data_IF_279169399029
#
_entry.id   IF_279169399029
#
_cell.length_a   1.000
_cell.length_b   1.000
_cell.length_c   1.000
_cell.angle_alpha   90.00
_cell.angle_beta   90.00
_cell.angle_gamma   90.00
#
_symmetry.space_group_name_H-M   'P 1'
#
loop_
_entity.id
_entity.type
_entity.pdbx_description
1 polymer ?
#
# COMPACT_ATOMS: atom_id res chain seq x y z
N UNK A 1 27.51 0.04 -11.89
CA UNK A 1 26.38 0.98 -11.20
C UNK A 1 25.48 -0.22 -12.35
N UNK A 2 24.29 -0.64 -11.46
CA UNK A 2 23.84 -1.90 -12.28
C UNK A 2 22.71 -1.64 -13.48
N UNK A 3 22.92 -2.31 -14.45
CA UNK A 3 21.97 -1.47 -16.24
C UNK A 3 20.50 -1.47 -15.56
N UNK A 4 19.86 -0.65 -16.12
CA UNK A 4 18.48 -0.88 -15.40
C UNK A 4 17.46 -2.18 -16.34
N UNK A 5 18.59 -2.96 -16.87
CA UNK A 5 17.90 -4.32 -17.59
C UNK A 5 18.29 -5.33 -16.34
N UNK A 6 18.80 -4.96 -15.21
CA UNK A 6 19.08 -5.88 -14.19
C UNK A 6 18.13 -5.55 -12.73
N UNK A 7 17.71 -4.50 -13.14
CA UNK A 7 16.89 -4.24 -11.91
C UNK A 7 15.25 -4.82 -11.60
N UNK A 8 15.25 -6.11 -10.82
CA UNK A 8 13.87 -6.42 -10.42
C UNK A 8 13.31 -5.47 -9.82
N UNK A 9 11.79 -5.13 -9.71
CA UNK A 9 11.11 -4.53 -9.11
C UNK A 9 9.65 -5.09 -9.00
N UNK A 10 9.34 -5.45 -7.63
CA UNK A 10 8.64 -5.89 -7.42
C UNK A 10 6.78 -5.20 -6.63
N UNK A 11 5.57 -5.50 -7.01
CA UNK A 11 4.89 -4.61 -6.77
C UNK A 11 3.63 -5.83 -6.03
N UNK A 12 3.07 -5.34 -4.68
CA UNK A 12 2.64 -5.92 -3.99
C UNK A 12 1.23 -5.20 -3.81
N UNK A 13 0.22 -5.20 -4.45
CA UNK A 13 -1.07 -4.51 -3.73
C UNK A 13 -2.10 -4.88 -3.22
N UNK A 14 -3.00 -4.69 -2.74
CA UNK A 14 -4.18 -5.38 -1.70
C UNK A 14 -4.90 -5.43 -2.82
N UNK A 15 -5.73 -6.82 -2.55
CA UNK A 15 -6.22 -7.49 -3.86
C UNK A 15 -7.86 -6.76 -3.36
N UNK A 16 -7.90 -5.72 -3.85
CA UNK A 16 -9.20 -4.81 -3.78
C UNK A 16 -9.19 -3.90 -5.56
N UNK A 17 -10.59 -3.65 -5.76
CA UNK A 17 -10.09 -3.12 -7.42
C UNK A 17 -9.41 -1.22 -7.61
N UNK A 18 -9.61 -0.63 -6.29
CA UNK A 18 -9.33 0.62 -5.91
C UNK A 18 -8.02 0.68 -6.06
N UNK A 19 -7.73 -0.52 -5.52
CA UNK A 19 -5.58 -0.37 -5.17
C UNK A 19 -5.31 -0.88 -7.00
N UNK A 20 -5.33 -2.61 -6.30
CA UNK A 20 -5.07 -3.61 -7.59
C UNK A 20 -5.09 -2.97 -8.91
N UNK A 21 -5.67 -1.93 -9.46
CA UNK A 21 -5.62 -1.54 -10.89
C UNK A 21 -5.00 -0.58 -10.66
N UNK A 22 -4.53 0.59 -9.82
CA UNK A 22 -3.62 1.56 -10.29
C UNK A 22 -2.05 1.22 -10.32
N UNK A 23 -2.17 0.40 -9.10
CA UNK A 23 -0.95 -0.19 -9.02
C UNK A 23 -0.67 -0.99 -10.63
N UNK A 24 -1.77 -1.48 -10.78
CA UNK A 24 -1.26 -2.76 -12.30
C UNK A 24 -0.73 -1.51 -13.27
N UNK A 25 -1.25 -0.67 -13.21
CA UNK A 25 -1.27 0.88 -14.18
C UNK A 25 0.24 1.57 -14.03
N UNK A 26 1.11 1.39 -12.33
CA UNK A 26 1.81 2.14 -12.23
C UNK A 26 3.21 1.43 -12.76
N UNK A 27 2.81 -0.25 -12.53
CA UNK A 27 3.71 -1.23 -13.07
C UNK A 27 4.07 -1.29 -14.81
N UNK A 28 2.67 -1.11 -15.18
CA UNK A 28 2.75 -0.99 -16.71
C UNK A 28 3.24 -0.02 -17.04
N UNK A 29 3.56 0.98 -16.28
CA UNK A 29 4.56 2.56 -16.59
C UNK A 29 5.92 2.55 -16.69
N UNK A 30 6.29 1.52 -15.48
CA UNK A 30 7.65 1.36 -15.22
C UNK A 30 7.99 0.25 -15.75
N UNK A 31 7.67 -0.63 -16.13
CA UNK A 31 7.39 -1.81 -17.45
C UNK A 31 8.21 -1.01 -18.71
N UNK A 32 8.34 -0.17 -19.30
CA UNK A 32 8.68 0.82 -20.38
C UNK A 32 10.36 1.19 -20.06
N UNK A 33 10.83 1.19 -19.16
CA UNK A 33 11.96 1.68 -18.52
C UNK A 33 13.16 0.83 -18.02
N UNK A 34 12.45 -0.53 -17.27
CA UNK A 34 13.19 -1.74 -16.98
C UNK A 34 12.15 -3.34 -17.46
N UNK A 35 12.86 -3.72 -17.74
CA UNK A 35 12.29 -5.37 -18.35
C UNK A 35 11.59 -6.13 -16.91
N UNK A 36 12.45 -6.03 -15.87
CA UNK A 36 11.98 -7.19 -14.76
C UNK A 36 11.06 -6.35 -13.88
N UNK A 37 10.21 -6.05 -14.19
CA UNK A 37 8.76 -5.44 -13.33
C UNK A 37 8.09 -6.76 -13.01
N UNK A 38 7.56 -7.26 -11.60
CA UNK A 38 6.71 -8.64 -11.73
C UNK A 38 5.83 -8.02 -10.25
N UNK A 39 4.40 -8.14 -10.35
CA UNK A 39 3.12 -7.97 -10.28
C UNK A 39 3.52 -9.23 -9.38
N UNK A 40 2.90 -8.89 -7.47
CA UNK A 40 2.66 -10.30 -7.04
C UNK A 40 1.34 -10.37 -6.28
N UNK A 41 0.77 -11.39 -6.51
CA UNK A 41 -0.47 -11.64 -6.31
C UNK A 41 -0.82 -13.04 -6.01
N UNK A 42 -1.65 -13.11 -4.54
CA UNK A 42 -1.98 -14.53 -3.84
C UNK A 42 -2.58 -15.26 -4.97
N UNK A 43 -2.88 -16.68 -5.00
CA UNK A 43 -2.92 -17.37 -5.79
C UNK A 43 -4.83 -17.26 -5.94
N UNK A 44 -5.42 -16.99 -5.18
CA UNK A 44 -6.83 -16.65 -4.43
C UNK A 44 -7.43 -15.71 -5.58
N UNK A 45 -6.89 -14.94 -5.64
CA UNK A 45 -6.82 -13.49 -6.69
C UNK A 45 -6.86 -13.45 -8.02
N UNK A 46 -6.36 -14.61 -8.81
CA UNK A 46 -5.84 -14.45 -10.09
C UNK A 46 -7.22 -14.41 -10.80
N UNK A 47 -7.89 -14.61 -10.62
CA UNK A 47 -9.45 -14.19 -11.64
C UNK A 47 -10.16 -12.58 -11.49
N UNK A 48 -9.13 -11.77 -10.42
CA UNK A 48 -9.04 -10.62 -10.56
C UNK A 48 -8.34 -9.62 -11.49
N UNK A 49 -7.44 -10.44 -12.12
CA UNK A 49 -6.75 -9.98 -13.18
C UNK A 49 -7.18 -10.23 -14.69
N UNK A 50 -7.02 -9.08 -15.49
CA UNK A 50 -7.42 -8.90 -16.94
C UNK A 50 -6.94 -10.72 -17.23
N UNK A 51 -7.52 -11.20 -18.06
CA UNK A 51 -7.64 -12.43 -18.78
C UNK A 51 -5.78 -12.73 -19.31
N UNK A 52 -4.60 -11.54 -19.74
CA UNK A 52 -3.69 -11.35 -20.54
C UNK A 52 -3.47 -10.22 -19.75
N UNK A 53 -2.42 -10.50 -18.73
CA UNK A 53 -1.50 -9.05 -18.76
C UNK A 53 -0.46 -8.54 -19.86
N UNK A 54 -0.62 -6.99 -19.61
CA UNK A 54 0.48 -6.53 -20.60
C UNK A 54 1.73 -6.64 -20.50
N UNK A 55 2.34 -6.82 -21.85
CA UNK A 55 3.77 -7.63 -21.92
C UNK A 55 4.60 -5.62 -21.94
N UNK A 56 5.77 -5.45 -20.93
CA UNK A 56 6.53 -7.13 -20.41
C UNK A 56 6.58 -7.42 -19.10
N UNK A 57 4.84 -7.40 -18.46
CA UNK A 57 4.75 -7.65 -16.99
C UNK A 57 4.68 -8.75 -16.73
N UNK A 58 5.85 -9.44 -15.99
CA UNK A 58 5.30 -10.78 -14.96
C UNK A 58 4.53 -10.95 -13.82
N UNK A 59 4.00 -11.82 -13.92
CA UNK A 59 2.96 -11.90 -12.82
C UNK A 59 4.09 -13.08 -11.85
N UNK A 60 4.16 -12.97 -10.58
CA UNK A 60 4.61 -14.10 -9.41
C UNK A 60 3.72 -14.02 -8.63
N UNK A 61 2.93 -15.48 -9.14
CA UNK A 61 1.55 -15.59 -7.30
C UNK A 61 2.52 -16.38 -6.48
N UNK A 62 1.97 -16.02 -5.48
CA UNK A 62 2.81 -15.71 -3.99
C UNK A 62 2.09 -17.53 -3.50
N UNK A 63 3.02 -18.22 -3.68
CA UNK A 63 2.25 -19.45 -3.24
C UNK A 63 2.21 -19.40 -1.47
N UNK A 64 0.37 -19.72 -1.36
CA UNK A 64 0.50 -20.12 0.28
C UNK A 64 0.23 -21.32 0.63
N UNK A 65 0.41 -21.40 1.75
CA UNK A 65 -0.14 -23.11 2.28
C UNK A 65 -1.26 -23.15 2.75
N UNK A 66 -2.20 -22.52 2.52
CA UNK A 66 -3.97 -22.52 2.49
C UNK A 66 -4.04 -23.70 1.09
N UNK A 67 -5.27 -24.64 1.68
CA UNK A 67 -5.79 -25.98 0.92
C UNK A 67 -6.64 -24.87 0.30
N UNK A 68 -6.73 -25.24 -1.11
CA UNK A 68 -7.59 -24.35 -2.09
C UNK A 68 -9.20 -24.08 -1.15
N UNK A 69 -9.51 -23.04 -1.39
CA UNK A 69 -10.77 -22.60 -0.70
C UNK A 69 -11.84 -23.77 -1.06
N UNK A 70 -12.68 -24.44 -0.23
CA UNK A 70 -14.01 -24.86 -0.29
C UNK A 70 -14.88 -23.74 -0.86
N UNK A 71 -16.07 -24.16 -1.57
CA UNK A 71 -17.01 -22.90 -2.40
C UNK A 71 -17.52 -22.11 -1.51
N UNK A 72 -17.61 -22.51 -0.06
CA UNK A 72 -18.31 -21.58 1.16
C UNK A 72 -17.17 -20.62 1.86
N UNK A 73 -16.32 -20.38 1.46
CA UNK A 73 -15.04 -19.26 2.24
C UNK A 73 -14.92 -18.59 1.02
N UNK A 74 -15.20 -17.41 1.69
CA UNK A 74 -15.03 -15.96 0.76
C UNK A 74 -12.97 -15.99 0.38
N UNK A 75 -13.02 -15.81 -0.75
CA UNK A 75 -11.43 -15.76 -1.66
C UNK A 75 -10.48 -14.88 -1.00
N UNK A 76 -10.91 -13.54 0.49
CA UNK A 76 -9.75 -12.90 0.71
C UNK A 76 -9.16 -13.91 2.16
N UNK A 77 -9.14 -14.76 2.14
CA UNK A 77 -8.66 -15.39 3.65
C UNK A 77 -6.92 -15.83 3.48
N UNK A 78 -6.08 -15.06 2.53
CA UNK A 78 -4.81 -15.20 2.55
C UNK A 78 -3.97 -15.04 3.57
N UNK A 79 -3.25 -15.32 4.44
CA UNK A 79 -3.01 -14.77 5.67
C UNK A 79 -1.95 -13.88 5.26
N UNK A 80 -1.67 -12.84 5.92
CA UNK A 80 -0.25 -12.14 6.07
C UNK A 80 0.81 -13.19 6.23
N UNK A 81 0.97 -13.95 7.28
CA UNK A 81 1.78 -14.66 7.60
C UNK A 81 2.69 -14.92 6.54
N UNK A 82 1.91 -16.13 5.24
CA UNK A 82 1.48 -16.56 4.17
C UNK A 82 2.69 -15.62 3.30
N UNK A 83 1.91 -14.77 3.09
CA UNK A 83 2.35 -13.62 2.07
C UNK A 83 3.79 -12.73 2.77
N UNK A 84 4.10 -12.70 3.60
CA UNK A 84 5.59 -12.13 4.47
C UNK A 84 6.40 -13.53 4.60
N UNK A 85 5.97 -15.11 4.75
CA UNK A 85 7.19 -16.12 4.26
C UNK A 85 7.23 -15.72 2.65
N UNK A 86 6.66 -15.78 1.96
CA UNK A 86 6.62 -15.63 0.76
C UNK A 86 7.74 -14.62 -0.22
N UNK A 87 7.16 -13.42 0.95
CA UNK A 87 8.13 -12.17 0.58
C UNK A 87 10.00 -12.33 0.72
N UNK A 88 9.76 -12.86 2.17
CA UNK A 88 11.32 -13.68 2.86
C UNK A 88 11.89 -14.25 1.57
N UNK A 89 11.47 -14.81 1.14
CA UNK A 89 11.73 -15.96 0.07
C UNK A 89 11.96 -15.58 -1.10
N UNK A 90 11.64 -14.28 -1.64
CA UNK A 90 11.71 -13.56 -2.74
C UNK A 90 13.13 -12.31 -2.42
N UNK A 91 13.52 -12.10 -1.05
CA UNK A 91 14.16 -11.01 -0.97
C UNK A 91 15.47 -11.93 -0.15
N UNK A 92 15.57 -13.05 -0.23
CA UNK A 92 16.74 -13.74 -0.52
C UNK A 92 18.06 -13.27 -1.42
N UNK A 93 19.08 -12.60 -0.47
CA UNK A 93 20.23 -11.99 -1.15
C UNK A 93 20.82 -12.90 -2.56
N UNK A 94 20.98 -14.49 -1.70
CA UNK A 94 21.71 -15.48 -2.69
C UNK A 94 20.60 -15.69 -4.10
N UNK A 95 19.36 -15.24 -4.12
CA UNK A 95 18.96 -15.03 -5.41
C UNK A 95 20.00 -14.78 -6.68
N UNK A 96 20.19 -15.48 -7.37
CA UNK A 96 20.57 -15.18 -8.65
C UNK A 96 19.87 -13.27 -9.54
N UNK A 97 18.97 -13.06 -9.36
CA UNK A 97 18.56 -11.56 -9.43
C UNK A 97 18.01 -11.23 -7.69
N UNK A 98 18.67 -10.46 -7.34
CA UNK A 98 17.94 -9.80 -6.12
C UNK A 98 17.36 -8.81 -6.21
N UNK A 99 15.87 -9.04 -5.14
CA UNK A 99 15.19 -7.19 -5.44
C UNK A 99 15.82 -6.14 -5.42
N UNK A 100 15.56 -5.39 -6.54
CA UNK A 100 16.30 -4.09 -6.16
C UNK A 100 15.51 -2.93 -5.50
N UNK A 101 13.82 -3.35 -5.86
CA UNK A 101 12.88 -2.16 -4.58
C UNK A 101 11.50 -3.28 -4.63
N UNK A 102 11.13 -3.14 -3.36
CA UNK A 102 9.84 -3.33 -3.55
C UNK A 102 8.79 -2.28 -3.60
N UNK A 103 7.54 -2.19 -4.50
CA UNK A 103 6.43 -0.89 -4.33
C UNK A 103 5.43 -1.65 -3.48
N UNK A 104 4.74 -1.26 -2.15
CA UNK A 104 3.68 -2.26 -1.90
C UNK A 104 2.42 -1.65 -1.27
N UNK A 105 1.39 -1.73 -1.11
CA UNK A 105 -0.17 -1.12 -0.83
C UNK A 105 0.03 -0.48 0.59
N UNK A 106 -0.48 0.77 0.76
CA UNK A 106 -0.34 1.41 2.14
C UNK A 106 -0.89 0.56 3.02
N UNK A 107 -1.47 -0.10 2.92
CA UNK A 107 -2.58 -0.96 3.92
C UNK A 107 -1.91 -2.43 4.07
N UNK A 108 -0.03 -2.92 3.59
CA UNK A 108 0.15 -3.85 4.03
C UNK A 108 1.59 -3.77 5.18
N UNK A 109 1.12 -3.59 6.26
CA UNK A 109 2.25 -3.12 7.29
C UNK A 109 3.60 -3.82 7.10
N UNK A 110 3.39 -5.12 7.23
CA UNK A 110 4.34 -6.61 7.01
C UNK A 110 5.03 -6.09 6.08
N UNK A 111 4.91 -5.51 4.48
CA UNK A 111 5.47 -5.26 3.64
C UNK A 111 6.93 -4.37 3.69
N UNK A 112 6.79 -3.42 4.16
CA UNK A 112 7.46 -2.48 4.76
C UNK A 112 8.43 -2.83 6.22
N UNK A 113 7.91 -4.08 7.21
CA UNK A 113 9.06 -4.26 7.91
C UNK A 113 10.14 -5.72 7.74
N UNK A 114 9.47 -6.57 6.56
CA UNK A 114 10.22 -7.22 5.84
C UNK A 114 11.32 -7.16 5.23
N UNK A 115 11.01 -5.60 3.93
CA UNK A 115 11.61 -5.52 3.37
C UNK A 115 13.18 -4.37 4.41
N UNK A 116 12.77 -4.50 5.40
CA UNK A 116 13.51 -3.33 5.95
C UNK A 116 14.66 -4.61 6.61
N UNK A 117 13.81 -5.08 6.78
CA UNK A 117 14.66 -6.29 8.01
C UNK A 117 16.13 -6.82 6.85
N UNK A 118 15.45 -6.84 5.12
CA UNK A 118 16.29 -7.27 4.17
C UNK A 118 17.11 -6.35 3.74
N UNK A 119 16.95 -5.15 3.61
CA UNK A 119 17.79 -4.22 3.42
C UNK A 119 17.28 -4.06 2.01
N UNK A 120 16.26 -3.77 1.83
CA UNK A 120 14.91 -3.99 0.17
C UNK A 120 15.09 -2.27 0.38
N UNK A 121 15.21 -1.76 -0.87
CA UNK A 121 14.62 -0.50 -0.36
C UNK A 121 13.24 -0.52 -1.14
N UNK A 122 12.21 0.25 -0.44
CA UNK A 122 10.90 0.22 -0.19
C UNK A 122 10.04 1.39 -0.86
N UNK A 123 9.27 1.55 -1.30
CA UNK A 123 8.23 2.38 -1.37
C UNK A 123 6.87 2.02 -1.26
N UNK A 124 6.19 3.10 -0.56
CA UNK A 124 4.45 2.94 -0.09
C UNK A 124 3.86 3.68 -1.30
N UNK A 125 2.93 2.78 -2.11
CA UNK A 125 1.99 3.02 -3.00
C UNK A 125 0.55 3.47 -2.09
N UNK A 126 0.56 4.93 -2.00
CA UNK A 126 -0.67 5.83 -1.29
C UNK A 126 -1.71 5.59 -2.85
N UNK A 127 -2.85 4.70 -3.20
CA UNK A 127 -3.80 5.35 -4.01
C UNK A 127 -4.90 6.20 -3.90
N UNK A 128 -4.69 7.31 -3.31
CA UNK A 128 -5.04 8.07 -2.51
C UNK A 128 -4.59 9.31 -2.80
N UNK A 129 -5.12 10.75 -2.53
CA UNK A 129 -4.78 12.16 -2.69
C UNK A 129 -3.47 12.62 -1.79
N UNK A 130 -2.83 13.41 -1.95
CA UNK A 130 -2.21 14.62 -1.18
C UNK A 130 -3.04 14.47 0.39
N UNK A 131 -4.31 15.17 -0.42
CA UNK A 131 -5.60 16.36 0.38
C UNK A 131 -5.93 15.22 1.48
N UNK A 132 -6.14 14.09 0.96
CA UNK A 132 -7.18 12.92 2.06
C UNK A 132 -6.04 12.43 2.84
N UNK A 133 -4.77 11.56 2.76
CA UNK A 133 -3.65 11.81 3.42
C UNK A 133 -3.28 13.04 4.45
N UNK A 134 -3.68 14.06 4.22
CA UNK A 134 -3.08 15.02 4.96
C UNK A 134 -4.53 14.78 6.06
N UNK A 135 -5.51 15.12 5.43
CA UNK A 135 -6.90 15.03 6.09
C UNK A 135 -6.78 13.81 7.25
N UNK A 136 -6.21 12.98 7.03
CA UNK A 136 -6.51 11.58 7.45
C UNK A 136 -5.76 11.53 8.37
N UNK A 137 -4.16 11.90 8.43
CA UNK A 137 -2.64 12.12 9.61
C UNK A 137 -3.25 13.03 10.56
N UNK A 138 -4.42 14.50 10.30
CA UNK A 138 -4.59 15.76 11.32
C UNK A 138 -5.60 14.70 12.03
N UNK A 139 -6.83 13.87 11.33
CA UNK A 139 -7.80 13.30 12.00
C UNK A 139 -7.24 12.55 12.88
N UNK A 140 -6.16 11.66 12.84
CA UNK A 140 -5.26 10.60 13.58
C UNK A 140 -5.18 10.99 14.93
N UNK A 141 -4.18 12.06 14.33
CA UNK A 141 -3.56 12.84 15.62
C UNK A 141 -4.75 13.49 16.35
N UNK A 142 -5.66 13.94 16.10
CA UNK A 142 -6.68 14.74 16.73
C UNK A 142 -7.27 13.57 17.97
N UNK A 143 -7.77 12.06 17.09
CA UNK A 143 -8.05 10.88 18.03
C UNK A 143 -7.36 10.72 19.07
N UNK A 144 -6.06 10.46 18.79
CA UNK A 144 -5.40 9.89 19.60
C UNK A 144 -4.60 11.00 20.86
N UNK A 145 -4.47 12.35 20.86
CA UNK A 145 -4.64 13.33 21.45
C UNK A 145 -5.81 14.06 22.52
N UNK A 146 -7.26 13.54 21.50
CA UNK A 146 -8.24 13.97 22.42
C UNK A 146 -8.77 12.93 23.35
N UNK A 147 -8.29 12.35 24.22
CA UNK A 147 -9.74 11.32 25.24
C UNK A 147 -10.75 11.30 24.93
N UNK A 148 -11.00 10.56 24.42
CA UNK A 148 -12.39 10.13 23.60
C UNK A 148 -13.75 11.62 23.08
N UNK A 149 -13.57 12.18 22.30
CA UNK A 149 -14.79 13.13 22.00
C UNK A 149 -16.14 12.14 22.71
N UNK A 150 -16.47 12.57 23.71
CA UNK A 150 -17.87 12.35 24.11
C UNK A 150 -18.99 12.36 23.02
N UNK A 151 -19.59 11.66 22.30
CA UNK A 151 -20.34 11.92 20.54
C UNK A 151 -21.98 12.43 21.29
N UNK A 152 -21.91 13.35 21.63
CA UNK A 152 -23.33 13.30 21.79
C UNK A 152 -24.24 14.49 20.61
N UNK A 153 -23.57 15.11 19.92
CA UNK A 153 -24.17 15.83 18.66
C UNK A 153 -23.72 16.18 17.40
N UNK A 154 -22.94 15.33 17.17
CA UNK A 154 -22.43 15.20 15.67
C UNK A 154 -22.00 16.64 15.03
N UNK A 155 -21.70 17.68 15.68
CA UNK A 155 -21.19 18.98 15.67
C UNK A 155 -19.99 18.99 14.73
N UNK A 156 -20.45 19.70 13.29
CA UNK A 156 -19.02 20.14 12.49
C UNK A 156 -18.23 20.77 13.25
N UNK A 157 -17.04 20.51 12.94
CA UNK A 157 -15.33 20.80 13.67
C UNK A 157 -14.79 21.19 12.41
N UNK A 158 -13.73 22.00 12.59
CA UNK A 158 -12.59 22.56 11.37
C UNK A 158 -11.32 21.38 12.08
N UNK A 159 -10.82 20.34 11.02
CA UNK A 159 -9.51 19.75 11.00
C UNK A 159 -8.65 20.35 11.04
N UNK A 160 -7.92 20.82 12.11
CA UNK A 160 -6.77 21.45 12.70
C UNK A 160 -5.46 21.25 11.88
N UNK A 161 -4.90 22.61 11.71
CA UNK A 161 -3.44 22.15 10.93
C UNK A 161 -3.24 22.09 9.25
N UNK A 162 -4.47 21.76 8.75
CA UNK A 162 -4.41 21.71 7.22
C UNK A 162 -3.85 23.64 7.06
N UNK A 163 -3.99 23.34 5.30
CA UNK A 163 -3.48 24.83 4.70
C UNK A 163 -4.68 25.54 4.18
N UNK A 164 -5.89 24.42 3.94
CA UNK A 164 -7.39 25.05 3.99
C UNK A 164 -8.57 24.61 4.94
N UNK A 165 -9.07 25.55 5.72
CA UNK A 165 -10.66 25.31 6.71
C UNK A 165 -11.27 24.04 5.85
N UNK A 166 -10.71 22.76 6.32
CA UNK A 166 -11.40 21.39 6.15
C UNK A 166 -12.75 21.44 7.31
N UNK A 167 -14.33 21.13 7.02
CA UNK A 167 -15.15 21.04 7.96
C UNK A 167 -15.75 19.79 7.67
N UNK A 168 -15.53 18.40 8.91
CA UNK A 168 -16.10 17.31 8.71
C UNK A 168 -16.74 17.42 10.14
N UNK A 169 -17.80 16.58 9.94
CA UNK A 169 -18.21 16.33 11.50
C UNK A 169 -18.18 15.01 11.81
N UNK A 170 -18.08 14.27 13.38
CA UNK A 170 -18.12 12.98 13.79
C UNK A 170 -18.36 12.05 12.63
N UNK A 171 -19.71 11.76 11.94
CA UNK A 171 -20.02 10.69 11.23
C UNK A 171 -18.99 10.54 9.93
N UNK A 172 -18.38 12.02 9.59
CA UNK A 172 -17.57 11.75 8.05
C UNK A 172 -16.12 10.99 8.50
N UNK A 173 -15.79 10.88 10.14
CA UNK A 173 -14.50 10.08 10.09
C UNK A 173 -14.21 9.12 10.89
N UNK A 174 -13.49 7.78 10.80
CA UNK A 174 -12.70 7.10 11.11
C UNK A 174 -13.14 6.66 12.52
N UNK A 175 -13.83 5.83 12.77
CA UNK A 175 -14.21 5.67 14.38
C UNK A 175 -12.76 5.91 15.21
N UNK A 176 -13.05 6.04 16.55
CA UNK A 176 -11.45 5.95 17.58
C UNK A 176 -10.57 4.47 17.57
N UNK A 177 -11.72 3.67 17.36
CA UNK A 177 -11.60 2.43 17.44
C UNK A 177 -10.54 1.82 16.06
N UNK A 178 -10.43 2.51 15.09
CA UNK A 178 -10.17 2.47 14.04
C UNK A 178 -8.01 3.02 14.66
N UNK A 179 -8.14 3.78 15.16
CA UNK A 179 -7.00 4.75 15.79
C UNK A 179 -5.62 3.84 16.11
N UNK A 180 -6.07 2.79 16.52
CA UNK A 180 -4.25 1.68 16.96
C UNK A 180 -4.08 0.98 15.26
N UNK A 181 -4.91 0.65 14.40
CA UNK A 181 -4.67 0.30 12.99
C UNK A 181 -4.29 1.51 12.09
N UNK A 182 -4.58 2.76 12.24
CA UNK A 182 -4.16 4.06 11.58
C UNK A 182 -2.51 4.34 11.89
N UNK A 183 -2.60 4.17 13.56
CA UNK A 183 -1.06 4.39 13.80
C UNK A 183 -0.11 3.37 13.24
N UNK A 184 -0.38 1.87 13.19
CA UNK A 184 0.16 0.64 12.91
C UNK A 184 0.70 1.21 11.24
N UNK A 185 -0.03 1.14 10.28
CA UNK A 185 0.15 1.59 8.93
C UNK A 185 0.70 2.86 9.14
N UNK A 186 0.75 4.12 9.86
CA UNK A 186 1.57 4.91 9.53
C UNK A 186 3.28 4.23 10.24
N UNK A 187 2.99 3.90 11.25
CA UNK A 187 4.66 3.53 11.79
C UNK A 187 5.30 2.46 10.91
N UNK A 188 4.53 1.64 10.06
CA UNK A 188 5.25 0.58 8.89
C UNK A 188 5.71 1.65 7.75
N UNK A 189 4.49 2.09 7.52
CA UNK A 189 4.99 2.72 6.07
C UNK A 189 6.32 3.76 6.22
N UNK A 190 6.45 4.26 7.45
CA UNK A 190 7.05 5.27 8.12
C UNK A 190 8.99 4.76 7.71
N UNK A 191 8.59 3.31 7.49
CA UNK A 191 10.10 2.21 7.51
C UNK A 191 10.28 2.12 5.87
N UNK A 192 9.90 2.49 4.88
CA UNK A 192 10.19 2.71 3.92
C UNK A 192 10.81 3.85 3.13
N UNK A 193 11.55 3.92 2.36
CA UNK A 193 12.85 4.50 1.45
C UNK A 193 11.60 6.14 1.22
N UNK A 194 10.89 5.57 0.55
CA UNK A 194 9.99 6.69 -0.08
C UNK A 194 8.27 6.62 0.02
N UNK A 195 7.72 7.14 -1.11
CA UNK A 195 6.16 7.00 -0.99
C UNK A 195 5.59 7.53 -2.86
N UNK A 196 5.17 6.76 -3.27
CA UNK A 196 4.73 7.45 -4.20
C UNK A 196 3.19 7.25 -4.01
N UNK A 197 2.69 8.03 -4.77
CA UNK A 197 1.00 8.55 -4.68
C UNK A 197 0.61 8.70 -6.58
N UNK A 198 -1.16 7.99 -6.45
CA UNK A 198 -1.54 8.01 -7.79
C UNK A 198 -2.07 9.69 -7.79
N UNK A 199 -1.20 10.95 -7.99
CA UNK A 199 -1.76 12.21 -8.00
C UNK A 199 -0.65 12.77 -9.23
N UNK A 200 -0.90 14.49 -9.34
CA UNK A 200 -0.05 14.76 -10.10
C UNK A 200 0.01 16.05 -9.37
N UNK A 201 1.40 16.69 -9.07
CA UNK A 201 1.41 18.31 -8.63
C UNK A 201 0.59 19.63 -8.87
N UNK A 202 0.17 19.75 -9.33
CA UNK A 202 -1.01 20.58 -10.24
C UNK A 202 -2.00 20.68 -9.87
N UNK A 203 -2.72 19.19 -9.45
CA UNK A 203 -3.55 18.87 -8.92
C UNK A 203 -4.02 19.64 -7.67
N UNK A 204 -2.95 19.30 -6.84
CA UNK A 204 -2.93 19.76 -5.24
C UNK A 204 -2.11 20.02 -4.38
N UNK A 205 -1.32 21.47 -5.35
CA UNK A 205 0.57 21.52 -4.53
C UNK A 205 0.67 21.91 -3.25
N UNK A 206 -0.34 22.54 -2.33
CA UNK A 206 -0.43 22.70 -1.68
C UNK A 206 -0.09 21.80 -0.26
N UNK A 207 -1.03 20.75 -0.61
CA UNK A 207 -0.79 19.48 -0.06
C UNK A 207 0.14 18.26 -0.88
N UNK A 208 0.49 18.33 -1.48
CA UNK A 208 1.61 17.93 -1.48
C UNK A 208 2.75 18.11 -0.99
N UNK A 209 3.41 19.90 -0.48
CA UNK A 209 3.94 20.54 0.12
C UNK A 209 3.67 20.43 1.27
N UNK A 210 2.70 19.74 2.09
CA UNK A 210 2.42 19.93 4.00
C UNK A 210 2.84 18.64 4.25
#
# INVERSE_FOLDING_TARGET
MSSPKDLQIYFLPIIAPGHLLPMLDMALSFSHHTPNISLLIPPSSSSLLPPLLPSPLRLIVLETDTPSPSPSTPASSVSAASLEATLTSLFDPLRRRPPFCLVFDMFLPFAAECARARNVPSLVFHGTSFFSLCVSERIAFTIECASARDDDDNRPFVVPGLPDSIVLRPSQVPRASAAPLVKRLRQSNALSYGAVFNSFYVLEPTYAEH
#
